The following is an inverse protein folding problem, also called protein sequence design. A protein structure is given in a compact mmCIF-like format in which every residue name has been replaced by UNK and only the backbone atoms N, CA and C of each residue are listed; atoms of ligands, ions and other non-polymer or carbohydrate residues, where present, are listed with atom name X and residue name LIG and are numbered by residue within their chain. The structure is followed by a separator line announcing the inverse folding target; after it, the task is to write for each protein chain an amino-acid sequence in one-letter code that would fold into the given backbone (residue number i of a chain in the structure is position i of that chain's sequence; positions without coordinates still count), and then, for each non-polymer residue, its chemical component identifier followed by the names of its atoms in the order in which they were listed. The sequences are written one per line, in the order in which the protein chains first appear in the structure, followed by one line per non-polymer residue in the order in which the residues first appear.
data_IF_648982511114
#
_entry.id   IF_648982511114
#
_cell.length_a   1.000
_cell.length_b   1.000
_cell.length_c   1.000
_cell.angle_alpha   90.00
_cell.angle_beta   90.00
_cell.angle_gamma   90.00
#
_symmetry.space_group_name_H-M   'P 1'
#
loop_
_entity.id
_entity.type
_entity.pdbx_description
1 polymer ?
#
# COMPACT_ATOMS: atom_id res chain seq x y z
N UNK A 1 17.06 26.34 21.03
CA UNK A 1 15.52 25.43 20.96
C UNK A 1 14.64 26.81 20.13
N UNK A 2 14.70 28.12 20.34
CA UNK A 2 13.87 29.32 19.67
C UNK A 2 14.15 28.89 18.54
N UNK A 3 15.14 29.22 17.57
CA UNK A 3 15.26 29.09 15.95
C UNK A 3 14.91 27.71 15.47
N UNK A 4 14.61 26.83 16.54
CA UNK A 4 14.07 25.25 16.02
C UNK A 4 12.69 25.31 15.75
N UNK A 5 12.15 26.08 17.25
CA UNK A 5 10.53 26.14 17.16
C UNK A 5 10.17 27.31 16.01
N UNK A 6 10.80 28.29 15.67
CA UNK A 6 10.50 29.40 14.83
C UNK A 6 10.75 28.82 13.30
N UNK A 7 11.20 27.69 13.20
CA UNK A 7 11.75 26.95 11.61
C UNK A 7 10.47 26.37 11.42
N UNK A 8 10.19 25.66 12.13
CA UNK A 8 8.81 24.26 12.31
C UNK A 8 7.74 24.62 11.74
N UNK A 9 7.00 24.56 11.00
CA UNK A 9 5.59 24.89 10.67
C UNK A 9 4.72 25.22 11.66
N UNK A 10 3.90 26.30 11.66
CA UNK A 10 2.92 26.85 12.49
C UNK A 10 2.02 26.12 12.50
N UNK A 11 1.13 26.34 13.64
CA UNK A 11 -0.06 25.27 13.84
C UNK A 11 -0.74 25.46 12.94
N UNK A 12 -1.27 26.29 12.20
CA UNK A 12 -2.15 26.52 11.08
C UNK A 12 -1.69 25.38 10.06
N UNK A 13 -0.59 25.29 9.51
CA UNK A 13 0.42 24.92 8.83
C UNK A 13 0.24 22.85 8.96
N UNK A 14 0.68 22.79 10.18
CA UNK A 14 0.45 21.37 11.04
C UNK A 14 -0.32 20.67 10.74
N UNK A 15 -1.72 21.73 11.12
CA UNK A 15 -2.85 20.80 11.17
C UNK A 15 -3.31 20.61 9.54
N UNK A 16 -3.18 21.39 8.51
CA UNK A 16 -3.29 21.50 7.14
C UNK A 16 -2.65 20.02 7.21
N UNK A 17 -1.30 19.61 6.86
CA UNK A 17 -0.05 18.69 6.29
C UNK A 17 -0.74 17.32 6.97
N UNK A 18 -0.91 17.71 8.28
CA UNK A 18 -1.68 16.31 9.19
C UNK A 18 -2.70 15.74 8.52
N UNK A 19 -3.69 16.81 8.62
CA UNK A 19 -5.17 16.15 7.55
C UNK A 19 -4.75 15.73 5.52
N UNK A 20 -4.11 16.68 5.26
CA UNK A 20 -3.62 15.82 3.74
C UNK A 20 -2.69 14.75 3.89
N UNK A 21 -1.99 14.60 5.00
CA UNK A 21 -1.22 13.30 4.68
C UNK A 21 -2.45 12.11 5.14
N UNK A 22 -3.25 12.25 5.96
CA UNK A 22 -3.93 11.60 6.49
C UNK A 22 -5.12 10.96 5.59
N UNK A 23 -5.61 12.14 4.68
CA UNK A 23 -6.24 11.76 3.79
C UNK A 23 -5.47 11.01 3.00
N UNK A 24 -4.43 11.33 2.42
CA UNK A 24 -3.68 10.57 1.30
C UNK A 24 -3.47 9.15 1.76
N UNK A 25 -3.34 9.06 3.06
CA UNK A 25 -2.05 7.61 3.08
C UNK A 25 -3.05 6.76 3.69
N UNK A 26 -4.31 7.20 4.11
CA UNK A 26 -5.52 6.10 4.23
C UNK A 26 -5.68 5.07 3.13
N UNK A 27 -6.04 3.92 4.03
CA UNK A 27 -6.74 2.51 3.16
C UNK A 27 -7.87 2.88 2.67
N UNK A 28 -8.11 3.06 1.11
CA UNK A 28 -9.63 3.26 0.54
C UNK A 28 -10.17 2.07 0.48
N UNK A 29 -11.58 2.55 1.13
CA UNK A 29 -12.47 1.33 1.34
C UNK A 29 -13.06 0.42 0.38
N UNK A 30 -12.39 0.73 -1.43
CA UNK A 30 -13.37 0.10 -2.18
C UNK A 30 -11.52 0.02 -2.95
N UNK A 31 -10.38 -0.22 -2.04
CA UNK A 31 -8.74 -0.51 -2.78
C UNK A 31 -9.03 -1.75 -3.09
N UNK A 32 -8.77 -1.74 -4.45
CA UNK A 32 -8.46 -3.32 -5.19
C UNK A 32 -6.88 -3.99 -5.36
N UNK A 33 -6.80 -4.69 -4.56
CA UNK A 33 -5.46 -5.18 -4.21
C UNK A 33 -4.00 -5.34 -5.80
N UNK A 34 -3.25 -5.53 -5.59
CA UNK A 34 -2.18 -5.60 -6.79
C UNK A 34 -2.72 -7.02 -7.09
N UNK A 35 -2.78 -7.28 -8.45
CA UNK A 35 -2.89 -8.72 -9.04
C UNK A 35 -4.36 -9.04 -9.34
N UNK A 36 -5.26 -8.52 -8.56
CA UNK A 36 -6.67 -8.65 -8.26
C UNK A 36 -7.51 -7.88 -9.41
N UNK A 37 -8.31 -8.00 -10.35
CA UNK A 37 -9.22 -7.48 -11.16
C UNK A 37 -10.74 -8.31 -10.96
N UNK A 38 -11.51 -6.82 -11.35
CA UNK A 38 -13.04 -7.09 -11.22
C UNK A 38 -13.50 -7.03 -12.89
N UNK A 39 -12.64 -6.83 -14.00
CA UNK A 39 -12.65 -6.72 -15.25
C UNK A 39 -12.55 -8.35 -16.02
N UNK A 40 -12.79 -8.90 -16.69
CA UNK A 40 -12.11 -9.94 -16.97
C UNK A 40 -11.80 -10.10 -18.66
N UNK A 41 -11.05 -9.10 -19.13
CA UNK A 41 -10.31 -8.77 -20.30
C UNK A 41 -10.07 -10.07 -20.95
N UNK A 42 -9.48 -10.82 -20.55
CA UNK A 42 -8.60 -12.16 -20.94
C UNK A 42 -9.55 -13.50 -21.20
N UNK A 43 -10.09 -14.24 -21.69
CA UNK A 43 -10.41 -15.10 -21.58
C UNK A 43 -9.91 -16.53 -22.05
N UNK A 44 -8.88 -16.34 -22.87
CA UNK A 44 -7.89 -17.07 -22.95
C UNK A 44 -7.02 -18.17 -22.04
N UNK A 45 -7.27 -19.38 -21.48
CA UNK A 45 -6.43 -20.49 -20.74
C UNK A 45 -5.43 -19.86 -20.33
N UNK A 46 -4.63 -19.70 -21.25
CA UNK A 46 -3.36 -19.29 -21.02
C UNK A 46 -2.95 -17.80 -20.53
N UNK A 47 -3.76 -16.91 -20.59
CA UNK A 47 -3.55 -15.84 -20.01
C UNK A 47 -4.01 -15.82 -18.87
N UNK A 48 -5.59 -16.33 -18.33
CA UNK A 48 -6.00 -16.80 -17.15
C UNK A 48 -4.81 -17.70 -16.00
N UNK A 49 -3.85 -18.46 -17.03
CA UNK A 49 -3.24 -19.62 -16.13
C UNK A 49 -2.10 -18.38 -15.77
N UNK A 50 -1.71 -17.57 -16.39
CA UNK A 50 -0.35 -16.59 -16.29
C UNK A 50 -0.63 -15.90 -14.77
N UNK A 51 -2.09 -15.33 -15.03
CA UNK A 51 -2.79 -14.42 -13.76
C UNK A 51 -2.91 -15.31 -12.85
N UNK A 52 -3.35 -16.29 -12.59
CA UNK A 52 -3.45 -17.42 -11.37
C UNK A 52 -1.85 -17.19 -10.79
N UNK A 53 -0.39 -18.00 -11.83
CA UNK A 53 0.66 -17.95 -11.24
C UNK A 53 1.24 -16.79 -10.64
N UNK A 54 0.91 -15.64 -11.18
CA UNK A 54 1.18 -14.36 -10.21
C UNK A 54 0.44 -13.85 -9.35
N UNK A 55 -0.71 -14.11 -9.08
CA UNK A 55 -1.11 -14.10 -7.91
C UNK A 55 -1.05 -15.01 -6.50
N UNK A 56 -0.28 -16.52 -7.00
CA UNK A 56 0.23 -17.25 -5.77
C UNK A 56 1.90 -17.11 -5.83
N UNK A 57 2.35 -16.34 -6.39
CA UNK A 57 3.67 -15.58 -6.39
C UNK A 57 3.55 -14.44 -5.56
N UNK A 58 2.59 -13.66 -5.50
CA UNK A 58 1.96 -12.36 -4.94
C UNK A 58 1.86 -13.20 -3.15
N UNK A 59 0.78 -13.96 -2.79
CA UNK A 59 0.74 -15.13 -2.11
C UNK A 59 2.19 -15.18 -0.75
N UNK A 60 3.27 -15.76 -1.66
CA UNK A 60 4.20 -16.79 -1.18
C UNK A 60 4.99 -14.99 -1.42
N UNK A 61 5.22 -14.04 -1.46
CA UNK A 61 5.68 -12.72 -1.28
C UNK A 61 5.04 -12.26 0.33
N UNK A 62 4.02 -12.13 0.02
CA UNK A 62 3.10 -12.14 1.13
C UNK A 62 4.07 -12.49 2.85
N UNK A 63 3.80 -13.69 2.89
CA UNK A 63 3.91 -14.93 3.37
C UNK A 63 5.42 -14.66 4.08
N UNK A 64 6.52 -14.19 3.00
CA UNK A 64 7.50 -14.31 3.80
C UNK A 64 7.95 -12.42 3.81
N UNK A 65 7.48 -11.76 3.73
CA UNK A 65 6.96 -10.37 4.46
C UNK A 65 6.50 -10.41 5.48
N UNK A 66 5.61 -11.19 6.03
CA UNK A 66 4.77 -11.26 7.67
C UNK A 66 5.81 -11.97 8.26
N UNK A 67 6.47 -13.29 7.69
CA UNK A 67 7.69 -14.36 8.71
C UNK A 67 8.53 -13.08 8.82
N UNK A 68 9.42 -12.13 7.94
CA UNK A 68 10.17 -11.59 8.30
C UNK A 68 10.08 -10.35 9.37
N UNK A 69 8.62 -9.48 9.43
CA UNK A 69 7.97 -8.60 10.15
C UNK A 69 7.62 -9.06 11.37
N UNK A 70 7.44 -10.47 11.59
CA UNK A 70 7.35 -10.97 13.10
C UNK A 70 8.63 -10.60 14.18
N UNK A 71 9.77 -10.30 13.75
CA UNK A 71 10.78 -9.97 14.65
C UNK A 71 11.15 -8.83 14.21
N UNK A 72 10.54 -8.29 13.85
CA UNK A 72 10.93 -6.32 14.05
C UNK A 72 10.20 -5.90 15.00
N UNK A 73 10.86 -5.07 15.37
CA UNK A 73 9.80 -3.76 16.53
C UNK A 73 8.77 -2.58 15.61
N UNK A 74 9.36 -2.87 14.70
CA UNK A 74 8.86 -1.81 13.50
C UNK A 74 8.48 -2.34 11.94
N UNK A 75 7.62 -3.25 12.06
CA UNK A 75 6.99 -3.88 10.48
C UNK A 75 7.30 -2.69 9.33
N UNK A 76 7.68 -3.51 8.56
CA UNK A 76 7.57 -3.00 6.96
C UNK A 76 6.31 -3.87 5.98
N UNK A 77 5.31 -2.88 5.96
CA UNK A 77 4.10 -3.33 5.17
C UNK A 77 3.62 -2.64 3.94
N UNK A 78 4.24 -1.59 3.34
CA UNK A 78 3.78 -0.99 2.74
C UNK A 78 4.42 -1.16 1.34
N UNK A 79 5.34 -2.47 0.88
CA UNK A 79 5.41 -3.16 0.16
C UNK A 79 4.84 -4.65 0.29
N UNK A 80 4.14 -5.22 1.07
CA UNK A 80 3.07 -6.01 0.83
C UNK A 80 2.01 -6.49 0.11
N UNK A 81 1.47 -7.38 -0.63
CA UNK A 81 1.09 -7.59 -1.78
C UNK A 81 -0.53 -7.26 -1.60
N UNK A 82 -1.20 -7.17 -0.50
CA UNK A 82 -2.56 -7.14 0.14
C UNK A 82 -2.72 -5.81 0.52
N UNK A 83 -1.51 -4.68 0.83
CA UNK A 83 -1.58 -3.24 0.94
C UNK A 83 -1.42 -2.17 -0.41
N UNK A 84 -0.79 -3.10 -1.33
CA UNK A 84 -0.71 -2.15 -2.97
C UNK A 84 -1.79 -2.30 -3.50
N UNK A 85 -2.27 -0.82 -3.86
CA UNK A 85 -3.15 -0.95 -4.90
C UNK A 85 -2.93 -1.59 -6.50
N UNK A 86 -3.89 -1.97 -6.93
CA UNK A 86 -3.62 -2.31 -8.45
C UNK A 86 -3.14 -0.89 -9.85
N UNK A 87 -3.71 -0.12 -9.07
CA UNK A 87 -3.62 1.43 -9.44
C UNK A 87 -3.43 2.74 -8.93
N UNK A 88 -3.61 3.64 -9.55
CA UNK A 88 -3.28 5.38 -8.50
C UNK A 88 -4.32 5.54 -8.03
N UNK A 89 -5.31 5.72 -7.52
CA UNK A 89 -6.39 6.57 -6.98
C UNK A 89 -6.97 7.28 -6.45
N UNK A 90 -6.09 8.06 -5.67
CA UNK A 90 -5.80 9.31 -4.50
C UNK A 90 -4.67 9.60 -5.06
#
# INVERSE_FOLDING_TARGET
MEMIMESLPDISQSCMEMAIAWHLSRAQPDAIPLGRHTEEYFTEEAAQTEIRKFNETLKEIEQKIEEKNHSLALKYEYLKPSRIENSITI
#
